data_IF_867327211105
#
_entry.id   IF_867327211105
#
_cell.length_a   1.000
_cell.length_b   1.000
_cell.length_c   1.000
_cell.angle_alpha   90.00
_cell.angle_beta   90.00
_cell.angle_gamma   90.00
#
_symmetry.space_group_name_H-M   'P 1'
#
loop_
_entity.id
_entity.type
_entity.pdbx_description
1 polymer ?
#
# COMPACT_ATOMS: atom_id res chain seq x y z
N UNK A 1 37.83 -59.18 54.63
CA UNK A 1 37.51 -60.34 55.12
C UNK A 1 36.63 -61.44 53.83
N UNK A 2 37.18 -62.58 53.55
CA UNK A 2 36.72 -63.46 52.48
C UNK A 2 36.79 -63.06 51.35
N UNK A 3 37.68 -63.65 50.48
CA UNK A 3 37.57 -65.09 49.87
C UNK A 3 37.02 -65.27 48.99
N UNK A 4 36.58 -65.23 47.33
CA UNK A 4 37.07 -66.63 46.99
C UNK A 4 37.44 -66.15 45.22
N UNK A 5 38.69 -66.13 44.20
CA UNK A 5 38.70 -67.59 43.56
C UNK A 5 38.06 -67.85 42.56
N UNK A 6 38.07 -67.74 41.28
CA UNK A 6 39.03 -68.62 40.25
C UNK A 6 38.90 -67.80 38.24
N UNK A 7 39.70 -68.16 37.82
CA UNK A 7 40.40 -68.17 36.63
C UNK A 7 39.41 -69.44 35.71
N UNK A 8 39.59 -69.07 34.23
CA UNK A 8 40.80 -69.20 33.61
C UNK A 8 40.07 -68.70 31.68
N UNK A 9 40.98 -67.93 31.07
CA UNK A 9 41.19 -68.53 29.62
C UNK A 9 40.30 -67.57 28.26
N UNK A 10 41.20 -66.97 28.13
CA UNK A 10 40.83 -66.75 26.47
C UNK A 10 41.90 -65.57 25.18
N UNK A 11 42.38 -66.63 24.51
CA UNK A 11 43.99 -65.68 23.71
C UNK A 11 43.73 -64.92 22.41
N UNK A 12 44.99 -64.28 22.31
CA UNK A 12 45.09 -64.08 20.60
C UNK A 12 44.78 -61.93 20.59
N UNK A 13 46.10 -61.99 20.69
CA UNK A 13 46.83 -60.92 19.40
C UNK A 13 46.06 -59.96 18.87
N UNK A 14 46.77 -58.73 18.57
CA UNK A 14 46.45 -57.55 17.57
C UNK A 14 47.70 -57.35 17.62
N UNK A 15 47.99 -56.78 16.06
CA UNK A 15 49.27 -55.87 15.73
C UNK A 15 49.61 -55.14 15.63
N UNK A 16 50.30 -54.40 15.96
CA UNK A 16 51.30 -52.98 15.29
C UNK A 16 51.43 -52.24 13.90
N UNK A 17 50.32 -51.48 13.50
CA UNK A 17 50.87 -50.75 11.93
C UNK A 17 50.51 -49.64 12.26
N UNK A 18 51.53 -48.59 11.89
CA UNK A 18 51.36 -46.95 11.85
C UNK A 18 50.95 -47.27 10.47
N UNK A 19 49.94 -45.72 10.78
CA UNK A 19 49.52 -45.13 9.24
C UNK A 19 49.31 -43.64 9.80
N UNK A 20 50.68 -42.65 8.73
CA UNK A 20 50.61 -41.19 9.20
C UNK A 20 49.29 -40.84 8.42
N UNK A 21 49.47 -39.02 8.88
CA UNK A 21 48.45 -38.38 7.95
C UNK A 21 47.72 -38.35 7.11
N UNK A 22 46.23 -38.00 7.81
CA UNK A 22 45.33 -37.65 6.92
C UNK A 22 43.97 -36.50 8.00
N UNK A 23 44.66 -35.95 8.99
CA UNK A 23 43.58 -34.92 9.62
C UNK A 23 43.59 -33.70 9.54
N UNK A 24 43.84 -33.42 7.77
CA UNK A 24 43.82 -32.23 7.26
C UNK A 24 43.26 -31.82 5.36
N UNK A 25 41.66 -32.36 6.03
CA UNK A 25 41.05 -32.05 4.87
C UNK A 25 39.56 -32.17 4.90
N UNK A 26 38.90 -31.88 6.02
CA UNK A 26 37.34 -31.64 5.92
C UNK A 26 37.20 -30.02 5.85
N UNK A 27 38.01 -29.08 5.69
CA UNK A 27 37.14 -27.75 5.56
C UNK A 27 36.82 -27.18 4.42
N UNK A 28 37.13 -28.00 3.06
CA UNK A 28 36.42 -27.40 2.29
C UNK A 28 35.45 -28.07 1.35
N UNK A 29 34.42 -28.32 1.59
CA UNK A 29 33.39 -28.41 0.80
C UNK A 29 31.90 -27.60 1.51
N UNK A 30 31.82 -26.59 0.92
CA UNK A 30 31.34 -25.46 0.51
C UNK A 30 31.32 -24.50 -0.72
N UNK A 31 31.56 -25.90 -1.50
CA UNK A 31 31.54 -25.13 -3.20
C UNK A 31 30.21 -24.44 -3.12
N UNK A 32 30.54 -23.46 -3.64
CA UNK A 32 29.49 -22.15 -3.53
C UNK A 32 28.24 -22.73 -5.13
N UNK A 33 27.21 -23.49 -4.67
CA UNK A 33 26.79 -23.69 -5.95
C UNK A 33 26.10 -23.00 -6.72
N UNK A 34 26.84 -22.60 -8.10
CA UNK A 34 27.10 -21.87 -8.85
C UNK A 34 25.51 -21.16 -9.51
N UNK A 35 25.15 -19.78 -8.47
CA UNK A 35 24.52 -19.53 -8.83
C UNK A 35 23.67 -19.73 -10.36
N UNK A 36 22.90 -20.17 -11.06
CA UNK A 36 22.89 -20.41 -12.35
C UNK A 36 21.90 -18.87 -12.97
N UNK A 37 21.90 -18.13 -13.91
CA UNK A 37 21.28 -17.14 -14.35
C UNK A 37 20.85 -17.38 -15.58
N UNK A 38 19.83 -16.87 -16.12
CA UNK A 38 20.03 -16.21 -17.54
C UNK A 38 20.41 -15.09 -17.76
N UNK A 39 20.15 -14.75 -19.00
CA UNK A 39 20.76 -13.46 -19.79
C UNK A 39 19.68 -12.23 -19.57
N UNK A 40 19.01 -12.23 -18.99
CA UNK A 40 18.05 -11.10 -18.58
C UNK A 40 17.49 -11.41 -17.24
N UNK A 41 17.81 -12.16 -16.21
CA UNK A 41 17.99 -12.16 -14.75
C UNK A 41 19.46 -11.48 -14.11
N UNK A 42 19.21 -11.43 -12.95
CA UNK A 42 19.85 -10.81 -11.88
C UNK A 42 20.13 -11.88 -10.47
N UNK A 43 20.80 -12.73 -10.17
CA UNK A 43 20.82 -13.68 -9.41
C UNK A 43 22.22 -13.42 -8.63
N UNK A 44 21.92 -14.16 -7.45
CA UNK A 44 23.44 -13.41 -6.25
C UNK A 44 23.19 -14.34 -4.86
N UNK A 45 24.01 -14.13 -3.74
CA UNK A 45 23.57 -14.00 -2.51
C UNK A 45 23.73 -13.28 -1.29
N UNK A 46 23.17 -12.74 -1.11
CA UNK A 46 22.77 -11.69 0.68
C UNK A 46 23.60 -12.43 1.78
N UNK A 47 24.65 -11.49 2.11
CA UNK A 47 25.50 -11.74 3.22
C UNK A 47 25.30 -10.45 4.43
N UNK A 48 25.31 -10.06 5.30
CA UNK A 48 25.55 -9.25 6.38
C UNK A 48 26.79 -9.50 7.15
N UNK A 49 27.02 -8.77 8.09
CA UNK A 49 27.51 -8.95 9.63
C UNK A 49 27.46 -10.61 10.37
N UNK A 50 26.10 -11.36 9.99
CA UNK A 50 25.78 -12.21 10.56
C UNK A 50 25.70 -13.52 9.82
N UNK A 51 25.81 -13.65 8.80
CA UNK A 51 25.98 -13.97 7.27
C UNK A 51 25.36 -14.33 6.86
N UNK A 52 24.77 -15.37 6.34
CA UNK A 52 23.54 -15.41 4.44
C UNK A 52 22.25 -14.91 5.28
N UNK A 53 21.42 -13.48 4.64
CA UNK A 53 20.56 -13.19 4.78
C UNK A 53 18.84 -13.80 4.21
N UNK A 54 18.63 -15.04 5.19
CA UNK A 54 17.21 -15.26 4.71
C UNK A 54 16.16 -14.73 5.01
N UNK A 55 15.11 -14.51 3.63
CA UNK A 55 13.95 -13.95 3.97
C UNK A 55 14.17 -11.75 3.56
N UNK A 56 14.96 -12.17 2.37
CA UNK A 56 15.27 -10.16 2.96
C UNK A 56 14.71 -9.90 1.95
N UNK A 57 14.01 -8.61 0.60
CA UNK A 57 13.97 -8.50 -0.25
C UNK A 57 15.17 -7.77 -1.27
N UNK A 58 15.43 -8.19 -2.56
CA UNK A 58 16.05 -7.96 -3.53
C UNK A 58 15.36 -7.02 -4.27
N UNK A 59 15.61 -5.45 -4.33
CA UNK A 59 15.04 -5.14 -5.23
C UNK A 59 16.19 -4.09 -6.05
N UNK A 60 15.50 -4.28 -7.65
CA UNK A 60 15.95 -3.74 -8.86
C UNK A 60 14.68 -2.90 -9.22
N UNK A 61 15.55 -1.40 -9.19
CA UNK A 61 14.87 -0.21 -10.05
C UNK A 61 15.31 0.18 -11.06
N UNK A 62 14.63 0.84 -11.82
CA UNK A 62 15.19 1.52 -12.99
C UNK A 62 14.02 2.52 -13.21
N UNK A 63 14.27 3.94 -14.54
CA UNK A 63 14.22 4.72 -14.96
C UNK A 63 13.95 4.84 -16.46
N UNK A 64 14.74 4.19 -17.14
CA UNK A 64 15.39 3.73 -18.34
C UNK A 64 14.45 2.87 -19.24
N UNK A 65 12.84 2.90 -18.89
CA UNK A 65 11.80 2.39 -19.57
C UNK A 65 11.03 3.66 -19.61
N UNK A 66 9.87 3.09 -20.21
CA UNK A 66 8.81 4.21 -20.58
C UNK A 66 7.82 4.36 -19.30
N UNK A 67 7.75 3.79 -18.33
CA UNK A 67 7.30 3.84 -17.32
C UNK A 67 7.81 3.67 -16.20
N UNK A 68 8.54 4.16 -15.13
CA UNK A 68 9.26 3.72 -13.83
C UNK A 68 9.31 2.16 -13.07
N UNK A 69 9.85 1.62 -13.02
CA UNK A 69 10.11 0.40 -12.81
C UNK A 69 10.50 -0.41 -11.74
N UNK A 70 9.81 -1.64 -11.02
CA UNK A 70 10.86 -1.87 -9.90
C UNK A 70 10.33 -3.43 -9.86
N UNK A 71 11.70 -4.52 -9.98
CA UNK A 71 11.16 -6.15 -9.41
C UNK A 71 11.62 -6.22 -8.33
N UNK A 72 11.08 -7.03 -7.27
CA UNK A 72 11.74 -7.08 -5.92
C UNK A 72 11.38 -8.90 -5.83
N UNK A 73 12.61 -9.09 -5.32
CA UNK A 73 12.25 -11.13 -4.72
C UNK A 73 12.89 -11.10 -3.65
N UNK A 74 12.40 -12.18 -2.70
CA UNK A 74 12.88 -12.51 -1.51
C UNK A 74 14.01 -13.41 -1.69
N UNK A 75 15.18 -13.77 -0.72
CA UNK A 75 15.97 -14.92 -0.86
C UNK A 75 15.59 -15.97 -0.11
N UNK A 76 15.81 -17.01 -0.35
CA UNK A 76 15.95 -18.81 0.44
C UNK A 76 16.66 -18.69 1.71
N UNK A 77 17.08 -20.11 2.86
CA UNK A 77 17.36 -20.28 3.46
C UNK A 77 19.03 -19.84 3.53
N UNK A 78 19.46 -20.08 2.24
CA UNK A 78 20.94 -19.89 1.63
C UNK A 78 21.18 -18.42 1.44
N UNK A 79 20.24 -17.43 1.43
CA UNK A 79 20.36 -15.82 1.12
C UNK A 79 20.73 -15.63 -0.22
N UNK A 80 19.97 -16.85 -0.65
CA UNK A 80 20.35 -16.52 -2.72
C UNK A 80 18.64 -15.83 -3.30
N UNK A 81 19.00 -14.94 -4.43
CA UNK A 81 18.41 -14.70 -5.32
C UNK A 81 18.02 -14.70 -6.18
N UNK A 82 17.23 -14.65 -7.25
CA UNK A 82 16.94 -14.71 -8.37
C UNK A 82 15.93 -13.63 -8.63
N UNK A 83 16.04 -12.34 -9.35
CA UNK A 83 15.30 -11.64 -9.82
C UNK A 83 15.27 -11.51 -11.32
N UNK A 84 14.23 -12.38 -11.99
CA UNK A 84 13.74 -12.89 -13.32
C UNK A 84 13.63 -11.93 -14.47
N UNK A 85 13.31 -12.57 -15.36
CA UNK A 85 12.68 -12.02 -16.88
C UNK A 85 12.85 -10.32 -16.80
N UNK A 86 13.86 -9.53 -16.06
CA UNK A 86 14.40 -8.25 -16.71
C UNK A 86 14.36 -7.72 -17.92
N UNK A 87 13.92 -6.39 -18.43
CA UNK A 87 14.01 -5.79 -19.37
C UNK A 87 15.61 -5.46 -19.99
N UNK A 88 16.22 -5.60 -20.69
CA UNK A 88 17.52 -5.46 -21.07
C UNK A 88 18.10 -3.47 -20.94
N UNK A 89 17.59 -3.13 -19.91
CA UNK A 89 18.37 -1.52 -19.26
C UNK A 89 18.87 -1.67 -18.29
N UNK A 90 19.27 -0.79 -17.61
CA UNK A 90 20.08 -0.81 -16.43
C UNK A 90 19.44 -0.74 -15.05
N UNK A 91 19.80 -1.05 -13.92
CA UNK A 91 18.71 -1.14 -12.42
C UNK A 91 19.75 -0.68 -11.67
N UNK A 92 19.14 0.11 -10.66
CA UNK A 92 19.89 0.02 -9.39
C UNK A 92 19.29 -0.98 -8.35
N UNK A 93 20.01 -1.63 -8.05
CA UNK A 93 19.86 -2.91 -7.18
C UNK A 93 20.24 -2.91 -5.38
N UNK A 94 19.52 -3.46 -4.58
CA UNK A 94 19.82 -3.49 -3.26
C UNK A 94 19.19 -3.97 -2.35
N UNK A 95 19.39 -4.44 -1.02
CA UNK A 95 18.98 -5.15 -0.44
C UNK A 95 18.32 -3.84 0.89
N UNK A 96 16.62 -5.00 0.90
CA UNK A 96 15.93 -4.13 1.76
C UNK A 96 15.58 -5.59 2.87
N UNK A 97 14.95 -5.12 4.48
CA UNK A 97 14.83 -6.47 5.53
C UNK A 97 14.24 -6.12 6.77
N UNK A 98 12.87 -6.96 7.36
CA UNK A 98 12.81 -6.53 8.79
C UNK A 98 14.45 -6.87 9.59
N UNK A 99 14.68 -6.00 10.26
CA UNK A 99 15.80 -6.12 11.57
C UNK A 99 17.13 -5.38 10.20
N UNK A 100 16.85 -4.91 9.50
CA UNK A 100 18.28 -4.06 8.34
C UNK A 100 17.50 -2.45 8.38
N UNK A 101 18.28 -1.79 7.54
CA UNK A 101 18.71 -0.93 6.99
C UNK A 101 18.64 -1.10 5.55
N UNK A 102 18.05 -0.29 4.25
CA UNK A 102 18.27 -0.36 3.11
C UNK A 102 20.23 -0.10 2.90
N UNK A 103 20.32 -1.50 1.85
CA UNK A 103 22.01 -1.47 1.34
C UNK A 103 22.45 0.03 0.54
N UNK A 104 23.65 0.01 0.30
CA UNK A 104 23.86 0.70 -0.80
C UNK A 104 23.43 0.00 -2.08
N UNK A 105 22.78 1.11 -3.07
CA UNK A 105 22.25 0.84 -4.08
C UNK A 105 23.35 0.14 -5.26
N UNK A 106 23.17 -0.63 -5.87
CA UNK A 106 24.67 -1.28 -6.84
C UNK A 106 23.82 -0.99 -8.26
N UNK A 107 24.69 -0.29 -8.97
CA UNK A 107 24.37 -0.10 -10.38
C UNK A 107 24.59 -1.25 -11.31
N UNK A 108 23.75 -2.09 -11.81
CA UNK A 108 23.96 -3.27 -12.87
C UNK A 108 23.06 -3.33 -13.89
N UNK A 109 23.42 -4.52 -14.37
CA UNK A 109 22.45 -4.97 -16.02
C UNK A 109 21.75 -6.51 -16.02
N UNK A 110 21.17 -7.05 -16.33
CA UNK A 110 20.97 -8.15 -16.31
C UNK A 110 22.10 -9.07 -17.19
N UNK A 111 21.66 -10.13 -16.98
CA UNK A 111 22.79 -11.41 -17.32
C UNK A 111 24.14 -11.34 -15.99
N UNK A 112 23.54 -10.65 -14.80
CA UNK A 112 25.42 -10.56 -14.14
C UNK A 112 24.60 -11.62 -12.58
N UNK A 113 25.78 -11.91 -11.87
CA UNK A 113 25.78 -12.51 -10.63
C UNK A 113 26.89 -11.27 -9.86
N UNK A 114 25.51 -10.81 -8.87
CA UNK A 114 25.73 -9.95 -8.37
C UNK A 114 25.62 -10.36 -6.56
N UNK A 115 26.51 -10.34 -5.51
CA UNK A 115 26.24 -10.76 -4.74
C UNK A 115 26.64 -9.44 -4.01
N UNK A 116 25.09 -9.24 -2.71
CA UNK A 116 25.23 -8.16 -2.12
C UNK A 116 25.74 -8.33 -0.35
N UNK A 117 25.48 -7.16 0.09
CA UNK A 117 26.07 -6.88 1.24
C UNK A 117 24.75 -6.02 2.06
N UNK A 118 23.84 -6.60 2.94
CA UNK A 118 23.27 -6.26 3.68
C UNK A 118 23.48 -5.57 4.81
N UNK A 119 22.64 -4.20 5.09
CA UNK A 119 22.84 -3.16 6.80
C UNK A 119 22.38 -3.71 7.81
N UNK A 120 22.84 -4.55 8.55
CA UNK A 120 22.38 -4.45 10.24
C UNK A 120 21.29 -2.89 10.55
N UNK A 121 20.65 -2.93 10.69
CA UNK A 121 19.48 -1.82 11.83
C UNK A 121 21.03 -1.50 12.78
N UNK A 122 21.01 0.03 13.09
CA UNK A 122 21.82 0.32 14.12
C UNK A 122 21.17 0.72 15.68
N UNK A 123 20.14 0.24 15.10
CA UNK A 123 19.19 0.02 16.38
C UNK A 123 17.56 -0.13 15.91
N UNK A 124 17.01 -0.61 17.11
CA UNK A 124 15.72 -1.36 17.06
C UNK A 124 14.60 -0.05 16.82
N UNK A 125 15.08 1.52 16.98
CA UNK A 125 14.53 2.26 16.35
C UNK A 125 14.66 2.38 14.51
N UNK A 126 15.73 2.80 14.50
CA UNK A 126 16.39 2.66 12.70
C UNK A 126 15.72 1.05 12.33
N UNK A 127 15.47 0.21 12.92
CA UNK A 127 14.56 -0.98 11.69
C UNK A 127 13.30 -0.77 11.98
N UNK A 128 12.40 -0.13 13.15
CA UNK A 128 11.39 0.21 12.80
C UNK A 128 10.34 1.13 11.89
N UNK A 129 11.77 1.68 11.19
CA UNK A 129 11.33 2.99 9.90
C UNK A 129 10.84 1.89 8.80
N UNK A 130 11.20 0.44 8.83
CA UNK A 130 11.17 -0.16 7.93
C UNK A 130 9.71 -1.35 8.04
N UNK A 131 8.97 -0.89 9.32
CA UNK A 131 8.19 -2.09 9.31
C UNK A 131 6.43 -1.18 8.49
N UNK A 132 5.69 -2.37 8.32
CA UNK A 132 4.72 -1.95 7.82
C UNK A 132 4.03 -0.62 8.71
N UNK A 133 2.80 0.23 7.63
CA UNK A 133 2.24 0.98 8.38
C UNK A 133 1.41 0.26 9.45
N UNK A 134 0.51 -0.99 9.39
CA UNK A 134 -0.14 -1.59 10.57
C UNK A 134 0.55 -1.65 11.65
N UNK A 135 1.77 -2.01 11.69
CA UNK A 135 2.34 -2.43 12.97
C UNK A 135 2.50 -0.82 13.51
N UNK A 136 2.73 0.57 13.42
CA UNK A 136 2.60 1.94 13.74
C UNK A 136 1.15 1.60 13.90
N UNK A 137 0.16 1.84 13.21
CA UNK A 137 -1.37 2.03 13.29
C UNK A 137 -1.76 1.09 14.54
N UNK A 138 -1.48 -0.10 14.86
CA UNK A 138 -2.00 -0.94 16.09
C UNK A 138 -1.31 -0.56 17.36
N UNK A 139 -0.64 0.58 16.81
CA UNK A 139 -0.32 1.78 18.47
C UNK A 139 -1.40 2.38 18.81
N UNK A 140 -2.70 2.56 17.94
CA UNK A 140 -3.25 3.83 18.01
C UNK A 140 -4.34 3.16 19.36
N UNK A 141 -4.33 3.75 20.11
CA UNK A 141 -5.74 3.45 21.80
C UNK A 141 -7.30 3.76 20.75
N UNK A 142 -7.79 2.40 21.09
CA UNK A 142 -9.06 2.16 20.95
C UNK A 142 -9.49 2.37 22.19
N UNK A 143 -10.94 3.51 22.25
CA UNK A 143 -11.75 3.57 23.70
C UNK A 143 -11.90 2.29 24.21
N UNK A 144 -11.95 1.88 25.61
CA UNK A 144 -12.21 0.67 25.89
C UNK A 144 -14.24 0.37 26.05
N UNK A 145 -14.51 -1.34 26.19
CA UNK A 145 -16.33 -0.99 25.43
C UNK A 145 -17.14 -0.47 26.39
N UNK A 146 -16.40 0.17 28.52
CA UNK A 146 -16.86 0.46 29.22
C UNK A 146 -16.97 2.07 28.84
N UNK A 147 -16.64 2.70 27.95
CA UNK A 147 -16.82 4.22 28.04
C UNK A 147 -17.48 4.56 27.33
N UNK A 148 -18.44 3.24 26.32
CA UNK A 148 -19.47 3.97 25.12
C UNK A 148 -20.95 3.56 25.90
N UNK A 149 -21.70 4.49 25.58
CA UNK A 149 -21.32 5.53 24.47
C UNK A 149 -20.77 6.85 24.80
N UNK A 150 -19.78 7.34 23.55
CA UNK A 150 -19.00 8.21 23.50
C UNK A 150 -20.05 9.01 22.44
N UNK A 151 -20.54 10.17 23.00
CA UNK A 151 -21.14 11.31 21.97
C UNK A 151 -22.40 10.01 21.59
N UNK A 152 -22.82 10.30 19.85
CA UNK A 152 -23.48 9.42 18.91
C UNK A 152 -22.92 8.49 18.85
N UNK A 153 -21.48 7.74 19.19
CA UNK A 153 -21.04 6.39 18.77
C UNK A 153 -21.36 6.02 20.38
N UNK A 154 -22.39 4.56 19.70
CA UNK A 154 -23.13 3.78 20.71
C UNK A 154 -22.17 2.66 21.17
N UNK A 155 -21.40 1.95 20.38
CA UNK A 155 -20.14 1.02 20.64
C UNK A 155 -18.67 0.93 20.08
N UNK A 156 -17.66 0.26 20.70
CA UNK A 156 -16.44 -0.03 20.35
C UNK A 156 -16.32 -0.54 18.80
N UNK A 157 -17.33 -1.43 18.47
CA UNK A 157 -17.22 -1.94 17.09
C UNK A 157 -17.97 -1.09 15.80
N UNK A 158 -18.54 -0.03 16.39
CA UNK A 158 -19.20 1.24 15.72
C UNK A 158 -18.04 2.20 15.58
N UNK A 159 -17.28 2.88 16.76
CA UNK A 159 -15.66 3.49 16.39
C UNK A 159 -14.85 2.71 15.61
N UNK A 160 -14.80 1.64 15.53
CA UNK A 160 -13.35 0.64 14.92
C UNK A 160 -14.18 0.62 13.65
N UNK A 161 -15.18 0.70 12.83
CA UNK A 161 -15.81 1.06 12.07
C UNK A 161 -15.53 1.89 10.74
N UNK A 162 -15.79 3.11 11.57
CA UNK A 162 -15.05 4.34 10.84
C UNK A 162 -13.94 4.96 10.93
N UNK A 163 -12.83 4.32 11.59
CA UNK A 163 -11.13 3.82 11.63
C UNK A 163 -10.76 2.80 11.06
N UNK A 164 -11.26 1.49 10.70
CA UNK A 164 -10.58 0.52 9.85
C UNK A 164 -11.32 0.24 8.73
N UNK A 165 -12.59 0.95 8.40
CA UNK A 165 -13.64 0.77 7.28
C UNK A 165 -14.25 1.90 6.72
N UNK A 166 -15.11 2.21 7.22
CA UNK A 166 -16.03 3.22 6.83
C UNK A 166 -15.33 4.80 6.63
N UNK A 167 -14.18 5.30 7.17
CA UNK A 167 -13.90 6.43 7.43
C UNK A 167 -12.37 6.50 6.97
N UNK A 168 -11.66 6.73 7.61
CA UNK A 168 -9.70 7.15 7.48
C UNK A 168 -8.97 5.54 6.44
N UNK A 169 -8.99 4.52 7.17
CA UNK A 169 -8.31 3.62 6.69
C UNK A 169 -8.14 3.34 5.70
N UNK A 170 -9.67 3.10 4.77
CA UNK A 170 -9.60 2.83 3.45
C UNK A 170 -9.26 3.32 2.46
N UNK A 171 -9.19 4.36 2.28
CA UNK A 171 -8.16 5.83 1.60
C UNK A 171 -7.26 6.41 2.01
N UNK A 172 -6.68 5.87 3.29
CA UNK A 172 -5.13 6.11 3.85
C UNK A 172 -4.48 5.18 4.33
N UNK A 173 -3.50 5.08 3.88
CA UNK A 173 -2.53 3.83 4.85
C UNK A 173 -1.83 4.48 5.89
N UNK A 174 -2.62 4.55 7.09
CA UNK A 174 -2.61 5.36 8.42
C UNK A 174 -1.10 4.31 9.00
N UNK A 175 -0.24 5.00 9.58
CA UNK A 175 0.45 4.43 9.89
C UNK A 175 2.41 3.90 9.21
N UNK A 176 2.17 4.99 7.74
CA UNK A 176 2.76 5.43 7.44
C UNK A 176 3.78 6.64 7.81
N UNK A 177 4.85 6.90 7.39
CA UNK A 177 5.68 7.93 8.10
C UNK A 177 5.07 9.51 7.98
N UNK A 178 4.11 9.86 6.94
CA UNK A 178 3.55 10.82 6.40
C UNK A 178 2.14 11.06 7.69
N UNK A 179 2.07 9.89 8.06
CA UNK A 179 0.73 10.40 8.98
C UNK A 179 1.13 9.40 10.49
N UNK A 180 1.76 8.74 10.83
CA UNK A 180 2.45 8.65 12.14
C UNK A 180 3.32 9.71 12.49
N UNK A 181 3.55 10.71 12.62
CA UNK A 181 4.03 12.07 12.65
C UNK A 181 3.76 13.22 11.92
N UNK A 182 3.75 14.36 12.41
CA UNK A 182 3.21 15.35 11.68
C UNK A 182 4.41 16.02 10.88
N UNK A 183 4.61 16.09 9.61
CA UNK A 183 5.36 17.29 9.01
C UNK A 183 5.56 18.27 9.48
N UNK A 184 6.86 18.64 9.32
CA UNK A 184 7.36 20.23 9.08
C UNK A 184 6.31 21.19 8.48
N UNK A 185 6.03 20.86 6.81
CA UNK A 185 5.41 21.71 6.15
C UNK A 185 4.09 21.91 6.42
N UNK A 186 3.20 20.98 7.43
CA UNK A 186 1.98 21.49 7.41
C UNK A 186 1.96 22.66 8.60
N UNK A 187 2.97 22.97 9.23
CA UNK A 187 2.95 24.49 9.84
C UNK A 187 3.60 23.71 11.61
N UNK A 188 3.40 24.87 12.06
CA UNK A 188 3.53 25.23 13.63
C UNK A 188 2.44 24.75 14.30
N UNK A 189 1.69 24.38 15.69
CA UNK A 189 0.79 24.39 16.17
C UNK A 189 1.17 24.18 17.73
N UNK A 190 0.26 24.43 18.47
CA UNK A 190 0.46 24.07 19.99
C UNK A 190 0.51 23.33 20.32
N UNK A 191 -0.38 22.28 20.01
CA UNK A 191 -0.86 20.63 20.21
C UNK A 191 -0.37 20.29 18.74
N UNK A 192 -1.02 18.77 19.44
CA UNK A 192 -0.52 17.74 18.46
C UNK A 192 -2.13 17.27 18.17
N UNK A 193 -2.56 18.24 19.12
CA UNK A 193 -4.52 17.84 18.48
C UNK A 193 -4.55 19.16 17.42
N UNK A 194 -4.03 20.10 17.99
CA UNK A 194 -4.04 21.06 16.78
C UNK A 194 -3.48 21.04 15.05
N UNK A 195 -2.85 20.42 15.34
CA UNK A 195 -2.04 19.63 14.42
C UNK A 195 -2.84 18.55 13.69
N UNK A 196 -3.85 17.65 14.11
CA UNK A 196 -4.69 16.89 14.02
C UNK A 196 -5.99 17.35 12.99
N UNK A 197 -6.15 18.10 13.79
CA UNK A 197 -7.34 18.88 13.62
C UNK A 197 -7.12 20.11 12.16
N UNK A 198 -5.93 20.00 12.11
CA UNK A 198 -5.65 21.13 10.72
C UNK A 198 -4.96 20.15 9.19
N UNK A 199 -4.63 19.16 9.98
CA UNK A 199 -4.08 18.03 8.98
C UNK A 199 -5.49 17.25 8.12
N UNK A 200 -6.58 17.58 8.95
CA UNK A 200 -7.70 16.09 8.51
C UNK A 200 -8.54 17.57 7.03
N UNK A 201 -8.06 18.53 7.46
CA UNK A 201 -8.46 19.73 6.62
C UNK A 201 -7.79 19.76 5.17
N UNK A 202 -6.68 18.88 5.01
CA UNK A 202 -5.77 19.56 3.83
C UNK A 202 -6.14 18.46 2.92
N UNK A 203 -6.35 20.10 1.86
CA UNK A 203 -6.77 19.27 0.39
C UNK A 203 -7.50 18.99 -0.44
N UNK A 204 -8.51 19.10 -1.00
CA UNK A 204 -10.16 18.88 -1.46
C UNK A 204 -10.95 17.75 -1.21
N UNK A 205 -10.05 16.50 0.00
CA UNK A 205 -11.26 15.85 0.33
C UNK A 205 -11.30 16.23 1.95
N UNK A 206 -10.83 17.36 2.27
CA UNK A 206 -11.12 18.21 3.54
C UNK A 206 -12.77 17.79 3.87
N UNK A 207 -13.75 18.11 3.30
CA UNK A 207 -15.12 18.26 3.88
C UNK A 207 -15.71 16.63 4.37
N UNK A 208 -14.82 15.88 3.52
CA UNK A 208 -15.10 14.08 3.56
C UNK A 208 -14.62 13.71 4.67
N UNK A 209 -13.45 14.19 5.23
CA UNK A 209 -12.74 13.52 5.98
C UNK A 209 -13.10 14.55 7.66
N UNK A 210 -13.49 15.84 7.36
CA UNK A 210 -14.11 16.53 8.79
C UNK A 210 -15.73 15.67 8.82
N UNK A 211 -16.25 15.32 8.00
CA UNK A 211 -17.61 14.55 8.18
C UNK A 211 -17.55 13.09 8.70
N UNK A 212 -16.27 12.18 8.31
CA UNK A 212 -15.76 11.12 8.77
C UNK A 212 -15.30 11.76 10.42
N UNK A 213 -14.75 12.85 10.79
CA UNK A 213 -14.16 13.01 12.27
C UNK A 213 -15.71 13.25 12.79
N UNK A 214 -16.17 13.71 12.49
CA UNK A 214 -17.43 13.94 12.95
C UNK A 214 -18.33 12.91 13.73
N UNK A 215 -18.16 11.85 12.86
CA UNK A 215 -18.84 11.02 13.10
C UNK A 215 -18.09 9.58 14.03
N UNK A 216 -16.78 10.26 14.81
CA UNK A 216 -15.93 9.84 16.20
C UNK A 216 -16.06 10.25 17.40
N UNK A 217 -16.88 11.29 17.78
CA UNK A 217 -16.75 12.71 18.48
C UNK A 217 -15.44 13.07 18.46
N UNK A 218 -15.33 14.65 17.66
CA UNK A 218 -14.29 14.89 17.01
C UNK A 218 -13.35 15.20 18.33
N UNK A 219 -13.57 16.02 19.37
CA UNK A 219 -12.55 15.97 20.52
C UNK A 219 -11.72 14.49 20.66
N UNK A 220 -12.65 13.55 21.58
CA UNK A 220 -12.09 12.24 21.89
C UNK A 220 -11.55 11.95 20.59
N UNK A 221 -11.13 11.78 19.77
CA UNK A 221 -11.13 11.32 18.39
C UNK A 221 -9.13 11.47 18.12
N UNK A 222 -9.87 13.16 18.15
CA UNK A 222 -8.56 14.16 17.91
C UNK A 222 -7.04 13.50 18.88
N UNK A 223 -7.54 13.71 20.54
CA UNK A 223 -6.71 13.51 20.98
C UNK A 223 -6.28 12.29 21.34
N UNK A 224 -7.20 11.04 20.92
CA UNK A 224 -6.21 9.73 20.73
C UNK A 224 -4.96 9.69 19.43
N UNK A 225 -5.39 10.78 18.47
CA UNK A 225 -4.88 10.92 17.09
C UNK A 225 -3.45 10.90 17.65
N UNK A 226 -3.89 12.70 18.55
CA UNK A 226 -2.71 13.05 19.13
C UNK A 226 -1.61 12.46 19.99
N UNK A 227 -1.88 12.19 21.12
CA UNK A 227 -1.38 10.58 22.05
C UNK A 227 -0.34 10.28 21.18
N UNK A 228 -1.12 9.43 20.12
CA UNK A 228 -0.79 8.06 19.64
C UNK A 228 0.95 8.85 18.84
N UNK A 229 0.53 10.09 18.21
CA UNK A 229 1.83 10.66 17.03
C UNK A 229 2.91 10.92 18.48
N UNK A 230 2.39 11.53 19.47
CA UNK A 230 3.23 12.48 20.51
C UNK A 230 4.16 10.84 20.88
N UNK A 231 3.13 9.76 21.62
CA UNK A 231 4.12 8.62 21.88
C UNK A 231 5.30 8.06 21.07
N UNK A 232 4.77 7.99 19.86
CA UNK A 232 5.68 7.97 18.51
C UNK A 232 7.05 8.83 18.72
N UNK A 233 6.96 10.25 18.68
CA UNK A 233 7.82 11.26 18.44
C UNK A 233 8.54 11.06 20.01
N UNK A 234 7.68 10.66 21.25
CA UNK A 234 8.71 10.47 22.66
C UNK A 234 9.38 8.97 22.40
N UNK A 235 9.55 8.23 21.41
CA UNK A 235 10.65 6.69 20.56
C UNK A 235 9.98 6.05 21.05
N UNK A 236 8.52 5.36 21.73
CA UNK A 236 7.82 4.51 21.76
C UNK A 236 7.60 3.48 19.92
N UNK A 237 8.17 2.72 20.61
CA UNK A 237 8.06 1.31 19.04
C UNK A 237 6.99 0.89 18.93
N UNK A 238 6.27 0.28 18.08
CA UNK A 238 5.44 -1.31 17.97
C UNK A 238 6.22 -2.41 18.71
N UNK A 239 5.15 -2.84 19.43
CA UNK A 239 5.54 -3.96 20.33
C UNK A 239 5.72 -5.19 19.94
N UNK A 240 5.46 -5.43 18.78
CA UNK A 240 5.53 -6.16 17.50
C UNK A 240 6.62 -5.96 16.65
N UNK A 241 7.62 -6.94 16.19
CA UNK A 241 8.70 -7.16 14.84
C UNK A 241 8.04 -7.50 14.06
N UNK A 242 7.47 -7.30 12.69
CA UNK A 242 6.99 -8.02 11.36
C UNK A 242 8.27 -9.23 11.24
N UNK A 243 7.83 -10.53 11.16
CA UNK A 243 8.71 -11.48 11.14
C UNK A 243 8.91 -11.25 9.11
N UNK A 244 10.06 -11.99 8.99
CA UNK A 244 10.50 -11.90 7.41
C UNK A 244 9.49 -12.92 7.09
N UNK A 245 9.45 -13.26 5.71
CA UNK A 245 8.92 -14.30 4.75
C UNK A 245 9.62 -15.30 4.83
N UNK A 246 8.87 -17.06 5.00
CA UNK A 246 9.32 -18.10 5.32
C UNK A 246 8.89 -19.05 4.51
N UNK A 247 9.71 -20.05 4.16
CA UNK A 247 9.30 -21.34 3.27
C UNK A 247 8.71 -20.52 2.07
N UNK A 248 7.05 -21.04 1.44
CA UNK A 248 6.79 -20.52 0.41
C UNK A 248 6.37 -19.47 0.24
N UNK A 249 6.30 -18.36 0.88
CA UNK A 249 6.34 -17.35 0.72
C UNK A 249 7.37 -16.38 0.38
N UNK A 250 8.89 -16.68 0.54
CA UNK A 250 9.89 -16.55 -0.54
C UNK A 250 9.98 -16.74 -2.04
N UNK A 251 8.88 -17.72 -2.74
CA UNK A 251 8.73 -17.46 -3.60
C UNK A 251 7.87 -16.65 -4.72
N UNK A 252 7.56 -15.12 -3.74
CA UNK A 252 7.50 -14.04 -4.28
C UNK A 252 7.74 -13.50 -5.27
N UNK A 253 7.50 -13.10 -6.40
CA UNK A 253 8.45 -12.34 -7.26
C UNK A 253 7.09 -10.79 -7.24
N UNK A 254 7.32 -9.63 -6.91
CA UNK A 254 6.83 -8.65 -7.06
C UNK A 254 7.17 -7.69 -8.20
N UNK A 255 6.15 -7.27 -9.10
CA UNK A 255 6.52 -6.08 -10.45
C UNK A 255 5.95 -5.11 -9.73
N UNK A 256 6.29 -4.19 -10.39
CA UNK A 256 5.79 -2.40 -10.18
C UNK A 256 6.06 -1.54 -10.95
N UNK A 257 4.80 -0.98 -11.12
CA UNK A 257 4.95 0.60 -12.00
C UNK A 257 4.18 1.28 -11.50
N UNK A 258 4.75 2.70 -11.68
CA UNK A 258 4.38 4.21 -11.21
C UNK A 258 3.39 4.20 -12.27
N UNK A 259 2.14 4.01 -12.40
CA UNK A 259 1.75 4.22 -13.86
C UNK A 259 0.33 4.84 -13.53
N UNK A 260 0.70 6.16 -13.13
CA UNK A 260 -0.49 7.38 -12.71
C UNK A 260 0.25 8.47 -13.05
N UNK A 261 0.00 10.07 -13.23
CA UNK A 261 0.09 10.68 -13.07
C UNK A 261 0.76 11.31 -11.74
N UNK A 262 1.52 12.15 -11.40
CA UNK A 262 2.42 12.49 -9.87
C UNK A 262 1.30 13.34 -9.31
N UNK A 263 -0.16 13.55 -9.55
CA UNK A 263 -1.16 14.30 -8.88
C UNK A 263 -1.86 13.48 -8.76
N UNK A 264 -1.91 12.45 -9.29
CA UNK A 264 -3.49 11.56 -9.58
C UNK A 264 -3.22 9.97 -8.18
N UNK A 265 -4.36 10.32 -8.10
CA UNK A 265 -4.72 9.43 -7.25
C UNK A 265 -5.40 8.06 -7.42
N UNK A 266 -4.76 7.45 -7.85
CA UNK A 266 -5.65 6.10 -8.14
C UNK A 266 -6.41 5.13 -6.95
N UNK A 267 -7.14 5.12 -7.48
CA UNK A 267 -8.21 4.73 -5.91
C UNK A 267 -8.90 2.90 -6.68
N UNK A 268 -9.07 2.51 -7.81
CA UNK A 268 -9.29 1.30 -8.27
C UNK A 268 -8.41 0.84 -9.84
N UNK A 269 -7.94 -0.59 -9.84
CA UNK A 269 -7.85 -1.07 -11.07
C UNK A 269 -7.98 -2.61 -11.11
N UNK A 270 -8.47 -2.69 -12.16
CA UNK A 270 -8.65 -4.15 -13.16
C UNK A 270 -7.59 -4.89 -14.26
N UNK A 271 -7.45 -6.08 -14.05
CA UNK A 271 -6.33 -6.27 -14.76
C UNK A 271 -7.01 -7.47 -15.42
N UNK A 272 -8.32 -8.50 -14.58
CA UNK A 272 -8.85 -9.42 -15.64
C UNK A 272 -10.07 -9.66 -15.02
N UNK A 273 -11.40 -10.53 -15.79
CA UNK A 273 -12.71 -10.69 -15.51
C UNK A 273 -12.49 -11.80 -13.96
N UNK A 274 -13.03 -10.58 -12.91
CA UNK A 274 -13.01 -11.38 -11.32
C UNK A 274 -14.24 -12.90 -11.86
N UNK A 275 -14.70 -12.96 -12.69
CA UNK A 275 -15.11 -14.39 -12.56
C UNK A 275 -14.84 -15.64 -13.72
N UNK A 276 -13.55 -15.06 -14.61
CA UNK A 276 -12.78 -16.07 -14.89
C UNK A 276 -10.95 -15.03 -15.07
N UNK A 277 -10.37 -15.55 -14.10
CA UNK A 277 -9.23 -14.97 -13.90
C UNK A 277 -7.73 -15.45 -14.91
N UNK A 278 -8.55 -16.47 -15.97
CA UNK A 278 -7.53 -17.00 -17.17
C UNK A 278 -7.67 -16.33 -18.39
N UNK A 279 -8.98 -14.86 -18.27
CA UNK A 279 -8.90 -14.18 -19.17
C UNK A 279 -7.68 -12.83 -18.83
N UNK A 280 -6.81 -12.14 -20.24
CA UNK A 280 -6.47 -10.91 -19.71
C UNK A 280 -4.76 -11.06 -19.56
N UNK A 281 -4.23 -12.39 -19.45
CA UNK A 281 -3.02 -12.67 -19.21
C UNK A 281 -2.10 -11.41 -20.59
N UNK A 282 -1.16 -10.68 -19.22
CA UNK A 282 -0.19 -10.17 -19.90
C UNK A 282 -0.63 -8.77 -20.41
N UNK A 283 -2.08 -8.86 -20.26
CA UNK A 283 -2.84 -7.56 -21.40
C UNK A 283 -2.77 -6.61 -20.38
N UNK A 284 -3.35 -4.89 -20.99
CA UNK A 284 -3.72 -4.00 -20.37
C UNK A 284 -4.11 -3.91 -19.06
N UNK A 285 -3.81 -3.20 -18.22
CA UNK A 285 -4.33 -2.77 -16.72
C UNK A 285 -4.81 -1.83 -16.62
N UNK A 286 -5.98 -1.53 -16.00
CA UNK A 286 -6.82 -0.33 -16.12
C UNK A 286 -7.13 0.22 -14.93
N UNK A 287 -6.78 0.95 -14.87
CA UNK A 287 -6.92 2.09 -13.48
C UNK A 287 -8.36 2.89 -13.35
N UNK A 288 -8.66 3.78 -12.32
CA UNK A 288 -9.37 4.56 -11.92
C UNK A 288 -9.13 5.62 -10.62
N UNK A 289 -9.42 6.77 -10.84
CA UNK A 289 -8.65 8.06 -10.41
C UNK A 289 -9.20 8.96 -9.45
N UNK A 290 -10.75 7.86 -9.68
CA UNK A 290 -11.62 8.57 -8.72
C UNK A 290 -11.86 10.35 -8.70
N UNK A 291 -12.20 10.73 -8.03
CA UNK A 291 -12.04 12.52 -8.01
C UNK A 291 -11.03 12.79 -7.89
N UNK A 292 -9.79 12.99 -8.66
CA UNK A 292 -8.44 13.42 -8.35
C UNK A 292 -8.33 13.78 -10.24
N UNK A 293 -9.16 13.20 -11.16
CA UNK A 293 -8.73 13.36 -12.27
C UNK A 293 -9.26 12.48 -13.59
N UNK A 294 -10.29 12.91 -14.39
CA UNK A 294 -10.91 12.07 -15.56
C UNK A 294 -10.15 11.49 -17.09
N UNK A 295 -8.60 11.38 -16.56
CA UNK A 295 -7.79 10.69 -16.97
C UNK A 295 -7.86 9.56 -16.07
N UNK A 296 -8.59 8.37 -17.26
CA UNK A 296 -8.47 6.76 -17.12
C UNK A 296 -6.93 6.38 -17.41
N UNK A 297 -6.23 5.67 -16.47
CA UNK A 297 -5.21 5.57 -16.27
C UNK A 297 -5.15 3.96 -17.25
N UNK A 298 -3.91 3.44 -18.16
CA UNK A 298 -3.74 2.44 -18.57
C UNK A 298 -2.31 1.45 -18.89
N UNK A 299 -1.94 0.62 -18.40
CA UNK A 299 -0.80 0.24 -18.58
C UNK A 299 -0.46 -1.04 -19.04
N UNK A 300 0.35 -1.15 -19.76
CA UNK A 300 1.02 -2.40 -20.94
C UNK A 300 2.11 -2.57 -20.03
N UNK A 301 1.53 -4.00 -19.54
CA UNK A 301 3.12 -4.48 -18.23
C UNK A 301 3.85 -5.31 -19.38
N UNK A 302 3.81 -5.30 -20.53
CA UNK A 302 4.48 -6.17 -21.75
C UNK A 302 5.92 -4.83 -22.08
N UNK A 303 4.63 -3.68 -22.48
CA UNK A 303 5.86 -2.70 -23.15
C UNK A 303 6.38 -1.86 -21.84
N UNK A 304 5.67 -2.10 -20.54
CA UNK A 304 6.51 -0.93 -19.90
C UNK A 304 6.03 0.06 -19.96
N UNK A 305 4.61 0.20 -20.06
CA UNK A 305 4.30 1.26 -20.64
C UNK A 305 2.85 2.18 -20.53
N UNK A 306 2.73 3.42 -19.68
CA UNK A 306 1.66 3.95 -19.36
C UNK A 306 1.12 4.78 -20.09
N UNK A 307 -0.23 4.93 -20.23
CA UNK A 307 -1.26 5.47 -21.39
C UNK A 307 -2.51 5.90 -20.65
N UNK A 308 -3.06 7.12 -20.99
CA UNK A 308 -4.43 7.84 -20.47
C UNK A 308 -5.28 7.75 -21.46
N UNK A 309 -6.90 7.80 -20.86
CA UNK A 309 -7.56 8.35 -21.86
C UNK A 309 -8.46 8.57 -21.02
N UNK A 310 -8.79 9.99 -21.71
CA UNK A 310 -10.13 11.08 -20.86
C UNK A 310 -11.13 10.26 -21.20
N UNK A 311 -12.02 10.58 -19.81
CA UNK A 311 -13.29 10.09 -19.84
C UNK A 311 -14.16 11.25 -20.23
N UNK A 312 -15.23 10.54 -20.82
CA UNK A 312 -16.05 11.92 -21.36
C UNK A 312 -17.70 11.88 -20.21
N UNK A 313 -17.94 13.33 -19.25
CA UNK A 313 -18.71 13.02 -19.52
C UNK A 313 -20.34 13.62 -20.10
N UNK A 314 -21.32 13.18 -19.22
CA UNK A 314 -22.47 13.74 -20.40
C UNK A 314 -22.92 15.01 -20.51
N UNK A 315 -23.12 16.32 -19.85
CA UNK A 315 -22.40 17.64 -19.76
C UNK A 315 -21.33 17.95 -19.33
N UNK A 316 -20.51 18.88 -20.39
CA UNK A 316 -19.60 19.53 -20.42
C UNK A 316 -19.21 20.48 -19.21
N UNK A 317 -20.59 21.32 -18.87
CA UNK A 317 -20.66 21.86 -17.69
C UNK A 317 -20.53 21.58 -16.34
N UNK A 318 -20.28 19.57 -16.38
CA UNK A 318 -20.35 19.73 -14.86
C UNK A 318 -19.04 20.24 -14.13
N UNK A 319 -19.54 20.31 -12.49
CA UNK A 319 -18.65 21.01 -12.05
C UNK A 319 -17.44 19.96 -11.78
N UNK A 320 -16.13 20.51 -11.83
CA UNK A 320 -15.14 19.79 -11.22
C UNK A 320 -14.80 19.80 -9.86
N UNK A 321 -14.15 18.82 -9.32
CA UNK A 321 -13.36 18.45 -7.71
C UNK A 321 -12.39 20.19 -7.52
N UNK A 322 -12.06 20.39 -8.69
CA UNK A 322 -10.87 21.56 -8.49
C UNK A 322 -11.42 22.56 -7.96
N UNK A 323 -12.91 23.01 -7.86
CA UNK A 323 -13.91 23.69 -6.93
C UNK A 323 -14.26 23.63 -5.91
N UNK A 324 -13.58 22.02 -5.19
CA UNK A 324 -13.78 21.71 -3.77
C UNK A 324 -12.87 22.75 -2.79
N UNK A 325 -13.59 22.67 -2.02
CA UNK A 325 -13.39 23.89 -0.72
C UNK A 325 -11.85 22.92 -0.11
N UNK A 326 -10.65 23.17 -0.12
CA UNK A 326 -9.57 23.08 0.50
C UNK A 326 -8.58 23.89 1.28
N UNK A 327 -8.24 23.49 2.31
CA UNK A 327 -6.77 24.13 2.82
C UNK A 327 -5.63 23.74 2.62
N UNK A 328 -4.72 24.31 2.32
CA UNK A 328 -3.69 23.81 1.64
C UNK A 328 -2.95 22.57 1.81
N UNK A 329 -2.12 22.03 1.04
CA UNK A 329 -1.85 20.68 1.74
C UNK A 329 -0.40 21.25 1.66
N UNK A 330 0.23 20.52 3.05
CA UNK A 330 1.88 20.02 2.90
C UNK A 330 2.75 19.87 2.12
N UNK A 331 2.14 19.29 0.88
CA UNK A 331 2.63 19.11 -0.31
C UNK A 331 2.53 19.82 -1.39
N UNK A 332 1.55 20.63 -1.77
CA UNK A 332 1.46 20.91 -2.94
C UNK A 332 0.84 22.18 -2.81
N UNK A 333 0.83 22.35 -1.65
CA UNK A 333 0.31 24.21 -1.17
C UNK A 333 -0.83 23.83 -1.07
N UNK A 334 -1.54 25.81 -2.04
CA UNK A 334 -2.97 26.11 -2.47
C UNK A 334 -3.47 25.61 -3.80
N UNK A 335 -2.39 24.75 -4.31
CA UNK A 335 -2.58 24.46 -5.25
C UNK A 335 -3.74 23.52 -5.84
N UNK A 336 -5.09 23.54 -5.63
CA UNK A 336 -6.17 22.50 -5.80
C UNK A 336 -5.85 21.51 -7.31
N UNK A 337 -4.93 20.54 -6.62
CA UNK A 337 -4.70 19.50 -7.78
C UNK A 337 -5.55 18.38 -7.86
N UNK A 338 -6.85 18.22 -7.74
CA UNK A 338 -7.64 17.71 -8.37
C UNK A 338 -9.15 18.11 -9.39
N UNK A 339 -9.03 17.70 -10.16
CA UNK A 339 -9.72 18.27 -11.43
C UNK A 339 -10.51 17.20 -12.58
N UNK A 340 -11.32 16.51 -11.65
CA UNK A 340 -11.85 15.64 -12.30
C UNK A 340 -13.95 15.83 -12.09
N UNK A 341 -14.33 15.99 -13.07
CA UNK A 341 -16.16 16.27 -13.72
C UNK A 341 -16.71 15.39 -13.12
N UNK A 342 -16.24 13.87 -12.74
CA UNK A 342 -16.80 12.64 -12.74
C UNK A 342 -15.84 11.80 -11.59
N UNK A 343 -16.38 11.02 -10.61
CA UNK A 343 -15.82 10.02 -9.71
C UNK A 343 -15.71 8.76 -10.84
N UNK A 344 -14.69 8.28 -10.69
CA UNK A 344 -14.31 6.98 -11.58
C UNK A 344 -14.41 5.74 -10.44
N UNK A 345 -15.13 4.58 -10.57
CA UNK A 345 -15.13 3.77 -9.78
C UNK A 345 -15.26 2.22 -10.52
N UNK A 346 -14.68 1.40 -9.74
CA UNK A 346 -14.91 -0.31 -9.68
C UNK A 346 -14.87 -0.58 -11.71
N UNK A 347 -13.97 -0.61 -11.97
CA UNK A 347 -13.41 -0.70 -13.78
C UNK A 347 -13.56 -2.15 -13.47
N UNK A 348 -14.23 -2.62 -14.23
CA UNK A 348 -14.35 -4.30 -14.67
C UNK A 348 -14.24 -4.52 -16.02
N UNK A 349 -13.67 -5.44 -15.88
CA UNK A 349 -13.32 -6.68 -17.03
C UNK A 349 -14.13 -7.50 -17.59
N UNK A 350 -14.72 -7.57 -18.47
CA UNK A 350 -15.08 -9.10 -19.12
C UNK A 350 -15.00 -10.01 -19.64
N UNK A 351 -15.41 -11.23 -19.59
CA UNK A 351 -14.77 -12.67 -20.63
C UNK A 351 -14.48 -12.13 -22.28
N UNK A 352 -14.63 -10.68 -22.63
CA UNK A 352 -14.41 -10.23 -24.03
C UNK A 352 -13.13 -9.21 -24.20
N UNK A 353 -12.82 -8.85 -23.01
CA UNK A 353 -11.59 -8.27 -22.48
C UNK A 353 -12.45 -7.07 -23.22
N UNK A 354 -13.76 -6.55 -22.60
CA UNK A 354 -14.15 -5.51 -22.33
C UNK A 354 -13.72 -4.80 -21.28
N UNK A 355 -13.49 -3.16 -20.82
CA UNK A 355 -13.65 -2.41 -19.91
C UNK A 355 -14.86 -1.64 -19.70
N UNK A 356 -15.66 -1.69 -18.40
CA UNK A 356 -16.88 -1.23 -17.19
C UNK A 356 -16.79 -0.06 -16.48
N UNK A 357 -16.93 0.45 -16.59
CA UNK A 357 -16.56 1.28 -15.31
C UNK A 357 -17.92 2.16 -14.80
N UNK A 358 -18.20 2.13 -13.74
CA UNK A 358 -19.25 3.15 -13.20
C UNK A 358 -18.74 4.57 -13.06
N UNK A 359 -19.10 5.30 -13.18
CA UNK A 359 -19.16 7.50 -13.27
C UNK A 359 -20.16 7.96 -12.16
N UNK A 360 -20.01 8.47 -11.34
CA UNK A 360 -20.49 9.09 -10.78
C UNK A 360 -20.39 10.67 -11.12
N UNK A 361 -21.48 11.19 -11.90
CA UNK A 361 -21.77 12.50 -12.15
C UNK A 361 -21.91 14.09 -10.97
N UNK A 362 -21.60 15.15 -11.06
CA UNK A 362 -21.87 15.77 -9.62
C UNK A 362 -23.11 16.71 -10.98
N UNK A 363 -24.54 16.41 -10.67
CA UNK A 363 -25.28 17.33 -11.18
C UNK A 363 -24.99 18.84 -11.67
N UNK A 364 -24.92 19.31 -12.77
CA UNK A 364 -24.76 20.81 -12.99
C UNK A 364 -26.11 21.54 -12.35
N UNK A 365 -25.77 22.36 -11.57
CA UNK A 365 -26.97 23.15 -10.87
C UNK A 365 -26.74 23.93 -11.65
N UNK A 366 -28.27 23.89 -12.50
CA UNK A 366 -28.72 25.24 -13.75
C UNK A 366 -28.98 25.99 -12.76
N UNK A 367 -29.18 27.35 -12.68
CA UNK A 367 -29.53 28.33 -11.72
C UNK A 367 -31.29 27.64 -12.03
N UNK A 368 -32.16 27.91 -10.92
CA UNK A 368 -33.60 27.55 -10.46
C UNK A 368 -34.65 28.25 -11.57
N UNK A 369 -34.49 28.29 -13.03
CA UNK A 369 -35.80 29.07 -13.44
C UNK A 369 -37.01 28.41 -13.36
N UNK A 370 -37.01 27.04 -12.80
CA UNK A 370 -38.02 26.91 -12.46
C UNK A 370 -38.09 26.50 -11.14
N UNK A 371 -39.17 27.27 -9.70
CA UNK A 371 -39.50 26.84 -8.76
C UNK A 371 -40.45 25.39 -8.88
N UNK A 372 -40.16 24.48 -8.51
CA UNK A 372 -40.82 23.31 -8.15
C UNK A 372 -41.89 23.23 -6.33
N UNK A 373 -42.86 22.99 -6.79
CA UNK A 373 -43.67 22.92 -5.04
C UNK A 373 -42.86 21.31 -4.76
N UNK A 374 -43.23 21.57 -3.24
CA UNK A 374 -42.99 19.77 -2.46
C UNK A 374 -43.17 18.99 -2.89
N UNK A 375 -43.77 18.83 -4.15
CA UNK A 375 -44.67 17.33 -5.07
C UNK A 375 -43.78 17.29 -6.21
N UNK A 376 -43.19 18.16 -6.91
CA UNK A 376 -42.03 18.19 -8.04
C UNK A 376 -43.26 18.25 -9.08
N UNK A 377 -43.43 19.53 -9.16
CA UNK A 377 -44.83 19.94 -10.02
C UNK A 377 -44.28 21.16 -10.54
N UNK A 378 -44.05 21.45 -12.17
CA UNK A 378 -44.00 22.68 -12.57
C UNK A 378 -44.91 23.49 -12.44
N UNK A 379 -44.07 24.83 -12.20
CA UNK A 379 -45.89 26.13 -11.62
C UNK A 379 -46.93 26.06 -12.43
N UNK A 380 -46.90 26.00 -13.85
CA UNK A 380 -47.62 26.30 -15.14
C UNK A 380 -48.91 25.22 -14.93
N UNK A 381 -49.12 24.32 -14.06
CA UNK A 381 -50.45 24.05 -14.08
C UNK A 381 -51.36 24.57 -13.07
N UNK A 382 -51.01 25.65 -12.42
CA UNK A 382 -51.60 26.52 -11.30
C UNK A 382 -52.93 27.07 -11.95
N UNK A 383 -52.81 27.00 -13.30
CA UNK A 383 -54.08 28.13 -14.14
C UNK A 383 -54.72 27.61 -14.72
N UNK A 384 -54.74 25.91 -14.84
CA UNK A 384 -55.47 25.26 -15.40
C UNK A 384 -57.37 25.00 -14.66
N UNK A 385 -56.58 24.97 -13.08
CA UNK A 385 -57.66 24.17 -12.52
C UNK A 385 -58.65 25.62 -11.72
N UNK A 386 -58.35 26.99 -11.84
CA UNK A 386 -59.21 28.07 -11.52
C UNK A 386 -60.03 27.96 -12.19
N UNK A 387 -60.61 27.39 -13.33
CA UNK A 387 -61.88 28.09 -14.33
C UNK A 387 -63.64 27.17 -13.63
N UNK A 388 -64.04 28.17 -13.03
CA UNK A 388 -64.91 26.95 -12.66
C UNK A 388 -66.18 26.92 -13.99
N UNK A 389 -66.60 25.82 -13.93
CA UNK A 389 -67.32 24.89 -15.07
C UNK A 389 -68.60 25.25 -14.43
N UNK A 390 -69.72 26.05 -14.37
CA UNK A 390 -70.61 26.43 -13.71
C UNK A 390 -71.66 25.09 -14.12
N UNK A 391 -72.08 24.28 -13.52
CA UNK A 391 -73.42 23.53 -13.63
C UNK A 391 -74.70 24.16 -13.61
N UNK A 392 -74.93 24.26 -14.78
CA UNK A 392 -76.97 24.97 -14.99
C UNK A 392 -77.34 23.24 -15.53
N UNK A 393 -78.27 23.21 -14.26
CA UNK A 393 -79.36 21.87 -14.92
C UNK A 393 -80.38 22.47 -16.08
N UNK A 394 -80.81 21.72 -16.78
CA UNK A 394 -82.38 21.60 -16.64
C UNK A 394 -82.71 20.78 -18.04
N UNK A 395 -83.93 19.59 -17.74
CA UNK A 395 -84.76 18.46 -17.94
C UNK A 395 -84.20 17.26 -18.95
#
# INVERSE_FOLDING_TARGET
MSKTLLYPFGLITAVVILVASATGRQAQKGAEEKISIGNDDIGGVVTSTKGLEAGVWVIAETTDLPTKFAKIVVTDDQGRYLIPDLPKVGYNVWVRGYGLIDSPKIRTSPGKVLNLRAVTAPSPAAAAEYYPAIYWYSMLEVPDKSEFPIAAVKSQAQWLDVVKTNGCYTCHQLGNKATRTIPKDLGSFDSSVDAWQRRIQSGQAMIQMTNNLGRLDPPRALKLFADWTDRIAAGELPASQPSRPQGVERNVVITLWDWAGPKDYLHDEVSTDKRNPRVNANGQIYGATEESTDLFPVLDPVKHKATQVKMLVRDPKTPSSKQNAMLPSPYWGPEPIWDSQSSMHNPMLDEKGRVVTGLLERLAVEPADHAVDECGRPAEWRDRLAQPQGVRGDR
#
